data_IF_077753441693
#
_entry.id   IF_077753441693
#
_cell.length_a   1.000
_cell.length_b   1.000
_cell.length_c   1.000
_cell.angle_alpha   90.00
_cell.angle_beta   90.00
_cell.angle_gamma   90.00
#
_symmetry.space_group_name_H-M   'P 1'
#
loop_
_entity.id
_entity.type
_entity.pdbx_description
1 polymer ?
#
# COMPACT_ATOMS: atom_id res chain seq x y z
N UNK A 1 16.10 2.30 9.52
CA UNK A 1 15.86 1.94 8.08
C UNK A 1 14.44 1.72 7.84
N UNK A 2 13.68 2.12 7.35
CA UNK A 2 12.69 2.10 6.88
C UNK A 2 11.94 2.46 5.53
N UNK A 3 11.54 1.42 5.00
CA UNK A 3 10.64 0.87 4.08
C UNK A 3 9.26 1.48 3.59
N UNK A 4 9.18 2.24 3.17
CA UNK A 4 7.47 2.83 3.03
C UNK A 4 6.56 2.57 1.58
N UNK A 5 6.05 1.40 1.81
CA UNK A 5 5.16 0.25 0.69
C UNK A 5 4.22 1.06 0.20
N UNK A 6 3.68 2.30 0.56
CA UNK A 6 2.42 3.60 0.08
C UNK A 6 2.91 4.72 0.05
N UNK A 7 3.29 5.38 -0.83
CA UNK A 7 3.16 7.42 -0.55
C UNK A 7 2.93 7.71 -1.88
N UNK A 8 2.13 8.91 -1.63
CA UNK A 8 1.86 9.56 -2.87
C UNK A 8 2.41 11.09 -3.12
N UNK A 9 3.15 11.60 -4.10
CA UNK A 9 3.83 12.54 -4.24
C UNK A 9 2.38 13.93 -4.18
N UNK A 10 2.67 14.89 -3.94
CA UNK A 10 2.10 16.06 -3.68
C UNK A 10 2.75 17.20 -2.87
N UNK A 11 1.97 18.13 -2.34
CA UNK A 11 2.69 19.44 -1.52
C UNK A 11 1.60 18.70 -0.06
N UNK A 12 1.05 17.84 0.25
CA UNK A 12 -0.09 17.55 1.07
C UNK A 12 -0.96 16.15 0.24
N UNK A 13 -1.74 15.16 1.13
CA UNK A 13 -2.84 14.49 0.48
C UNK A 13 -3.78 14.73 -0.59
N UNK A 14 -4.04 16.13 -0.50
CA UNK A 14 -5.57 16.61 -0.90
C UNK A 14 -4.80 17.24 -2.28
N UNK A 15 -3.45 17.03 -2.58
CA UNK A 15 -2.71 18.06 -3.49
C UNK A 15 -2.29 16.50 -4.47
N UNK A 16 -2.27 15.30 -4.39
CA UNK A 16 -1.79 14.15 -4.99
C UNK A 16 -2.22 14.16 -6.87
N UNK A 17 -3.90 15.04 -6.57
CA UNK A 17 -4.25 15.28 -8.23
C UNK A 17 -3.56 16.38 -8.83
N UNK A 18 -2.70 17.17 -8.62
CA UNK A 18 -2.10 18.07 -8.46
C UNK A 18 -0.72 17.92 -8.91
N UNK A 19 -0.25 16.47 -9.18
CA UNK A 19 1.15 16.54 -9.80
C UNK A 19 0.87 16.00 -11.60
N UNK A 20 2.24 16.92 -11.86
CA UNK A 20 2.00 16.80 -13.24
C UNK A 20 3.48 16.45 -14.29
N UNK A 21 3.55 16.92 -15.29
CA UNK A 21 4.97 16.27 -15.81
C UNK A 21 6.22 17.46 -15.51
N UNK A 22 5.22 18.70 -15.98
CA UNK A 22 6.43 19.35 -15.36
C UNK A 22 6.80 19.95 -13.71
N UNK A 23 5.64 19.60 -12.84
CA UNK A 23 6.47 19.85 -11.64
C UNK A 23 6.76 18.36 -11.14
N UNK A 24 6.41 17.09 -11.02
CA UNK A 24 6.82 16.21 -10.29
C UNK A 24 8.17 15.55 -10.00
N UNK A 25 9.14 16.42 -10.61
CA UNK A 25 11.17 16.51 -10.30
C UNK A 25 10.58 17.28 -8.78
N UNK A 26 10.06 18.65 -8.40
CA UNK A 26 10.20 19.42 -7.11
C UNK A 26 9.44 18.42 -5.99
N UNK A 27 8.31 17.56 -7.07
CA UNK A 27 7.27 16.93 -5.66
C UNK A 27 8.57 15.33 -4.96
N UNK A 28 8.88 15.09 -6.31
CA UNK A 28 10.65 14.03 -5.79
C UNK A 28 11.64 14.90 -5.02
N UNK A 29 12.12 15.63 -5.01
CA UNK A 29 13.02 15.98 -4.34
C UNK A 29 12.39 16.24 -2.87
N UNK A 30 11.32 16.83 -3.06
CA UNK A 30 10.40 17.26 -2.18
C UNK A 30 10.38 15.46 -0.51
N UNK A 31 9.70 14.94 -1.49
CA UNK A 31 9.83 13.34 -0.99
C UNK A 31 11.16 12.71 -0.52
N UNK A 32 12.51 13.06 -1.39
CA UNK A 32 13.29 12.26 -0.68
C UNK A 32 13.83 13.29 0.25
N UNK A 33 14.17 14.80 0.60
CA UNK A 33 14.26 15.19 1.60
C UNK A 33 14.05 14.17 2.88
N UNK A 34 12.55 14.77 3.01
CA UNK A 34 11.60 13.93 3.74
C UNK A 34 12.32 13.03 4.22
N UNK A 35 12.27 11.42 3.32
CA UNK A 35 12.44 10.76 3.29
C UNK A 35 14.43 10.79 3.96
N UNK A 36 15.24 11.37 4.20
CA UNK A 36 16.49 11.74 4.57
C UNK A 36 16.30 11.65 6.01
N UNK A 37 15.15 12.98 6.65
CA UNK A 37 15.00 13.56 7.48
C UNK A 37 14.28 12.71 8.16
N UNK A 38 13.16 11.30 8.10
CA UNK A 38 13.11 10.31 8.53
C UNK A 38 13.57 9.24 8.59
N UNK A 39 14.63 8.78 7.77
CA UNK A 39 15.08 7.50 7.83
C UNK A 39 14.43 6.92 7.04
N UNK A 40 13.96 7.17 6.29
CA UNK A 40 13.02 6.18 5.03
C UNK A 40 14.15 5.49 4.18
N UNK A 41 14.42 5.06 3.68
CA UNK A 41 15.74 4.23 2.72
C UNK A 41 14.90 4.28 0.99
N UNK A 42 13.64 3.43 1.14
CA UNK A 42 12.76 3.22 0.23
C UNK A 42 11.61 3.73 -0.25
N UNK A 43 10.81 3.63 -0.94
CA UNK A 43 9.50 4.64 -1.29
C UNK A 43 8.71 3.82 -2.18
N UNK A 44 7.01 3.13 -1.90
CA UNK A 44 6.87 2.76 -3.47
C UNK A 44 5.78 3.88 -3.66
N UNK A 45 5.87 4.86 -4.81
CA UNK A 45 4.74 5.69 -5.46
C UNK A 45 3.78 4.78 -6.01
N UNK A 46 2.60 5.10 -5.32
CA UNK A 46 1.36 4.87 -5.57
C UNK A 46 0.34 5.46 -6.49
N UNK A 47 0.24 4.97 -7.75
CA UNK A 47 -0.93 5.98 -9.03
C UNK A 47 -1.99 5.72 -8.57
N UNK A 48 -3.03 6.22 -8.79
CA UNK A 48 -4.78 6.25 -8.61
C UNK A 48 -5.05 6.33 -10.07
N UNK A 49 -5.05 5.63 -11.26
CA UNK A 49 -5.47 5.82 -12.35
C UNK A 49 -7.30 6.04 -12.65
N UNK A 50 -7.65 7.20 -13.29
CA UNK A 50 -6.97 7.63 -14.42
C UNK A 50 -6.36 9.46 -13.36
N UNK A 51 -6.76 9.82 -12.54
CA UNK A 51 -6.56 10.73 -11.62
C UNK A 51 -5.22 10.57 -11.42
N UNK A 52 -4.57 10.47 -10.91
CA UNK A 52 -2.95 9.94 -11.28
C UNK A 52 -2.07 9.03 -11.87
N UNK A 53 -1.88 9.34 -12.89
CA UNK A 53 -1.06 7.96 -13.94
C UNK A 53 0.24 7.43 -13.80
N UNK A 54 -0.10 6.38 -14.21
CA UNK A 54 1.44 5.16 -13.38
C UNK A 54 2.37 5.64 -14.45
N UNK A 55 2.59 6.01 -15.46
CA UNK A 55 3.50 6.75 -16.51
C UNK A 55 3.90 8.05 -15.69
N UNK A 56 3.00 8.65 -15.20
CA UNK A 56 4.23 9.76 -14.13
C UNK A 56 4.87 9.16 -13.27
N UNK A 57 4.18 8.39 -12.28
CA UNK A 57 5.21 7.56 -11.16
C UNK A 57 6.05 7.04 -11.60
N UNK A 58 6.18 6.09 -12.58
CA UNK A 58 7.51 5.30 -13.03
C UNK A 58 8.71 6.61 -13.71
N UNK A 59 8.04 7.55 -14.22
CA UNK A 59 9.13 9.11 -14.16
C UNK A 59 9.74 9.36 -13.18
N UNK A 60 8.95 9.78 -11.89
CA UNK A 60 9.33 10.06 -10.76
C UNK A 60 10.14 8.88 -9.86
N UNK A 61 10.02 7.54 -9.84
CA UNK A 61 10.56 7.02 -9.29
C UNK A 61 12.14 6.77 -10.10
N UNK A 62 12.37 7.01 -11.57
CA UNK A 62 13.52 6.64 -12.07
C UNK A 62 14.28 7.90 -11.98
N UNK A 63 14.16 8.87 -11.43
CA UNK A 63 14.87 10.33 -10.84
C UNK A 63 15.85 9.43 -9.51
N UNK A 64 15.20 8.52 -8.95
CA UNK A 64 16.07 7.67 -7.77
C UNK A 64 15.97 6.25 -7.85
N UNK A 65 16.56 5.45 -8.58
CA UNK A 65 15.93 4.51 -9.31
C UNK A 65 16.58 3.23 -7.58
N UNK A 66 17.09 3.96 -7.04
CA UNK A 66 17.31 2.71 -5.76
C UNK A 66 16.64 3.39 -4.68
N UNK A 67 15.89 3.86 -4.77
CA UNK A 67 15.50 4.42 -3.70
C UNK A 67 13.86 4.56 -3.80
N UNK A 68 13.29 4.86 -5.10
CA UNK A 68 12.31 4.88 -5.38
C UNK A 68 11.56 3.85 -6.19
N UNK A 69 10.18 3.65 -6.21
CA UNK A 69 9.71 2.27 -6.83
C UNK A 69 8.30 2.93 -7.37
N UNK A 70 7.61 2.01 -8.43
CA UNK A 70 6.19 2.54 -8.82
C UNK A 70 5.52 1.12 -8.66
N UNK A 71 4.09 1.52 -8.19
CA UNK A 71 3.43 0.87 -8.35
C UNK A 71 2.82 0.65 -9.57
N UNK A 72 2.36 -0.26 -10.30
CA UNK A 72 0.83 0.45 -11.19
C UNK A 72 -0.74 0.75 -10.91
N UNK A 73 -1.27 1.13 -11.18
CA UNK A 73 -2.67 1.44 -11.21
C UNK A 73 -3.71 1.04 -12.08
N UNK A 74 -5.25 0.11 -12.40
CA UNK A 74 -5.57 0.00 -13.61
C UNK A 74 -6.77 -0.13 -13.44
N UNK A 75 -7.60 0.52 -14.38
CA UNK A 75 -8.78 0.48 -14.37
C UNK A 75 -9.18 -0.86 -14.80
N UNK A 76 -10.32 -1.68 -14.32
CA UNK A 76 -11.07 -2.89 -14.48
C UNK A 76 -11.47 -3.33 -15.44
N UNK A 77 -11.76 -2.06 -15.93
CA UNK A 77 -12.89 -2.16 -17.32
C UNK A 77 -12.07 -1.41 -18.35
N UNK A 78 -12.29 -1.43 -19.75
CA UNK A 78 -12.26 -2.40 -20.54
C UNK A 78 -11.27 -3.79 -20.02
N UNK A 79 -11.93 -4.77 -20.05
CA UNK A 79 -11.20 -6.03 -19.58
C UNK A 79 -9.74 -6.29 -20.10
N UNK A 80 -10.07 -6.59 -21.34
CA UNK A 80 -8.63 -7.15 -22.19
C UNK A 80 -7.70 -5.92 -22.11
N UNK A 81 -8.10 -4.46 -22.57
CA UNK A 81 -7.27 -2.98 -22.06
C UNK A 81 -6.43 -3.07 -20.98
N UNK A 82 -7.00 -3.43 -19.90
CA UNK A 82 -6.64 -3.65 -18.08
C UNK A 82 -5.70 -4.79 -18.21
N UNK A 83 -5.72 -5.90 -18.36
CA UNK A 83 -4.89 -6.67 -18.72
C UNK A 83 -3.62 -6.35 -19.36
N UNK A 84 -3.66 -5.97 -20.71
CA UNK A 84 -2.75 -6.00 -21.48
C UNK A 84 -1.60 -4.66 -20.45
N UNK A 85 -2.28 -3.58 -19.85
CA UNK A 85 -2.09 -2.11 -19.03
C UNK A 85 -1.11 -3.25 -17.99
N UNK A 86 -1.50 -4.21 -17.15
CA UNK A 86 -1.05 -5.37 -16.21
C UNK A 86 0.57 -5.58 -16.61
N UNK A 87 0.42 -6.57 -18.41
CA UNK A 87 1.50 -6.67 -18.15
C UNK A 87 2.44 -5.53 -18.43
N UNK A 88 1.97 -4.94 -19.41
CA UNK A 88 3.14 -3.47 -19.94
C UNK A 88 3.32 -2.95 -18.45
N UNK A 89 3.02 -2.82 -17.75
CA UNK A 89 3.73 -1.90 -16.22
C UNK A 89 4.30 -2.60 -15.85
N UNK A 90 4.26 -4.05 -15.53
CA UNK A 90 5.46 -5.15 -15.47
C UNK A 90 6.83 -4.62 -16.30
N UNK A 91 6.22 -4.96 -17.74
CA UNK A 91 7.94 -4.53 -18.24
C UNK A 91 8.27 -3.33 -18.44
N UNK A 92 7.85 -2.26 -17.67
CA UNK A 92 7.91 -1.17 -17.46
C UNK A 92 8.87 -0.70 -16.06
N UNK A 93 8.74 -1.48 -15.34
CA UNK A 93 9.27 -2.02 -13.64
C UNK A 93 8.42 -1.66 -12.83
N UNK A 94 7.11 -1.82 -12.83
CA UNK A 94 6.42 -1.64 -12.01
C UNK A 94 6.23 -2.74 -10.77
N UNK A 95 6.23 -2.52 -9.62
CA UNK A 95 6.72 -3.58 -8.62
C UNK A 95 5.16 -4.10 -7.51
N UNK A 96 4.38 -3.23 -7.77
CA UNK A 96 3.11 -3.45 -7.25
C UNK A 96 1.91 -3.05 -8.16
N UNK A 97 0.83 -3.86 -7.85
CA UNK A 97 -0.63 -3.43 -8.33
C UNK A 97 -1.73 -3.21 -7.07
N UNK A 98 -2.22 -1.94 -7.49
CA UNK A 98 -2.89 -1.00 -6.31
C UNK A 98 -4.28 -1.02 -7.27
N UNK A 99 -5.30 -1.14 -6.60
CA UNK A 99 -6.78 -1.52 -6.91
C UNK A 99 -7.09 -0.07 -6.33
N UNK A 100 -7.84 0.77 -6.80
CA UNK A 100 -8.13 2.27 -5.95
C UNK A 100 -9.80 1.54 -6.02
N UNK A 101 -10.80 1.76 -5.08
CA UNK A 101 -11.99 1.55 -5.13
C UNK A 101 -13.34 2.21 -5.68
N UNK A 102 -12.53 3.69 -6.28
CA UNK A 102 -12.79 4.61 -7.27
C UNK A 102 -12.92 4.25 -8.57
N UNK A 103 -12.53 3.02 -8.99
CA UNK A 103 -12.22 2.20 -10.22
C UNK A 103 -12.85 0.71 -10.20
N UNK A 104 -12.34 -0.20 -9.13
CA UNK A 104 -12.85 -1.57 -9.36
C UNK A 104 -13.81 -1.60 -8.29
N UNK A 105 -14.62 -3.01 -8.91
CA UNK A 105 -16.09 -3.23 -8.28
C UNK A 105 -15.63 -4.98 -7.46
N UNK A 106 -15.63 -4.96 -6.56
CA UNK A 106 -15.50 -6.72 -5.78
C UNK A 106 -16.43 -7.42 -6.70
N UNK A 107 -17.33 -7.49 -6.77
CA UNK A 107 -18.35 -8.40 -8.05
C UNK A 107 -18.09 -8.24 -9.22
N UNK A 108 -17.46 -7.98 -9.30
CA UNK A 108 -17.00 -7.83 -11.12
C UNK A 108 -15.98 -8.76 -11.60
N UNK A 109 -16.12 -9.75 -12.52
CA UNK A 109 -15.07 -10.44 -12.71
C UNK A 109 -14.20 -10.08 -13.39
N UNK A 110 -14.00 -8.92 -14.17
CA UNK A 110 -12.81 -7.94 -14.18
C UNK A 110 -11.62 -7.67 -13.02
N UNK A 111 -11.96 -7.35 -12.08
CA UNK A 111 -11.84 -7.20 -10.60
C UNK A 111 -10.94 -8.73 -10.64
N UNK A 112 -11.37 -9.54 -10.51
CA UNK A 112 -10.52 -10.98 -10.07
C UNK A 112 -9.91 -11.42 -11.20
N UNK A 113 -9.83 -11.56 -12.13
CA UNK A 113 -9.00 -10.72 -13.71
C UNK A 113 -7.52 -10.82 -13.57
N UNK A 114 -7.98 -8.90 -13.10
CA UNK A 114 -7.00 -7.83 -13.10
C UNK A 114 -5.74 -8.66 -11.91
N UNK A 115 -6.46 -9.56 -10.37
CA UNK A 115 -5.82 -9.79 -9.38
C UNK A 115 -5.00 -10.94 -10.34
N UNK A 116 -5.87 -11.89 -10.64
CA UNK A 116 -4.81 -13.43 -11.16
C UNK A 116 -3.63 -12.67 -12.16
N UNK A 117 -4.09 -11.80 -12.93
CA UNK A 117 -2.58 -11.34 -13.95
C UNK A 117 -1.89 -10.79 -12.86
N UNK A 118 -2.54 -9.94 -11.57
CA UNK A 118 -0.54 -9.50 -10.87
C UNK A 118 -0.27 -10.32 -10.38
N UNK A 119 -1.07 -11.25 -9.61
CA UNK A 119 -0.30 -12.41 -8.95
C UNK A 119 0.75 -13.76 -9.82
N UNK A 120 0.34 -13.51 -11.41
CA UNK A 120 0.80 -14.82 -12.10
C UNK A 120 2.01 -13.78 -12.55
N UNK A 121 2.52 -12.47 -12.87
CA UNK A 121 3.21 -12.08 -13.23
C UNK A 121 4.13 -11.33 -11.61
N UNK A 122 3.62 -11.77 -10.53
CA UNK A 122 4.81 -12.27 -9.53
C UNK A 122 4.49 -10.06 -8.57
N UNK A 123 3.52 -9.65 -8.61
CA UNK A 123 3.27 -8.54 -8.19
C UNK A 123 2.43 -8.59 -7.05
N UNK A 124 2.94 -8.67 -6.18
CA UNK A 124 2.04 -7.99 -4.64
C UNK A 124 0.81 -6.99 -5.01
N UNK A 125 -0.48 -7.12 -4.42
CA UNK A 125 -1.90 -6.42 -4.88
C UNK A 125 -2.46 -6.09 -3.63
N UNK A 126 -2.04 -4.62 -3.63
CA UNK A 126 -2.95 -3.77 -2.85
C UNK A 126 -4.26 -3.23 -3.27
N UNK A 127 -5.15 -3.38 -1.66
CA UNK A 127 -6.75 -2.96 -1.93
C UNK A 127 -6.71 -1.12 -1.41
N UNK A 128 -7.00 -0.67 -1.98
CA UNK A 128 -7.19 0.57 -1.53
C UNK A 128 -8.12 1.36 -1.51
N UNK A 129 -8.86 1.32 -0.36
CA UNK A 129 -9.82 1.50 0.47
C UNK A 129 -10.49 2.87 1.29
N UNK A 130 -11.07 3.24 1.15
CA UNK A 130 -10.96 4.65 2.02
C UNK A 130 -11.76 4.09 3.53
N UNK A 131 -13.10 2.87 2.96
CA UNK A 131 -13.77 2.09 4.47
C UNK A 131 -13.94 0.52 3.39
N UNK A 132 -13.08 -0.22 4.08
CA UNK A 132 -13.08 -1.74 3.76
C UNK A 132 -14.76 -2.13 3.86
N UNK A 133 -15.51 -2.33 2.79
CA UNK A 133 -16.69 -2.67 3.15
C UNK A 133 -17.30 -4.52 3.97
N UNK A 134 -18.27 -4.80 3.63
CA UNK A 134 -18.49 -6.46 3.62
C UNK A 134 -18.29 -7.07 2.46
N UNK A 135 -18.52 -6.49 0.99
CA UNK A 135 -18.08 -6.89 -0.04
C UNK A 135 -16.62 -7.02 -0.20
N UNK A 136 -15.82 -5.78 0.24
CA UNK A 136 -14.70 -5.96 -0.14
C UNK A 136 -14.27 -6.91 0.69
N UNK A 137 -14.39 -6.87 1.79
CA UNK A 137 -14.01 -7.82 3.43
C UNK A 137 -14.19 -9.36 2.34
N UNK A 138 -15.00 -9.97 1.92
CA UNK A 138 -15.55 -10.64 0.85
C UNK A 138 -14.49 -11.51 -0.61
N UNK A 139 -14.24 -10.23 -0.82
CA UNK A 139 -13.06 -10.14 -2.26
C UNK A 139 -12.32 -10.59 -1.95
N UNK A 140 -11.42 -9.90 -0.99
CA UNK A 140 -9.99 -10.07 -0.01
C UNK A 140 -10.02 -11.21 0.37
N UNK A 141 -10.99 -12.10 0.86
CA UNK A 141 -10.99 -13.38 1.51
C UNK A 141 -10.85 -14.89 0.38
N UNK A 142 -11.54 -14.32 -0.48
CA UNK A 142 -11.62 -14.97 -1.68
C UNK A 142 -9.93 -15.13 -2.36
N UNK A 143 -9.65 -14.21 -2.72
CA UNK A 143 -8.42 -13.55 -3.56
C UNK A 143 -7.04 -14.32 -2.48
N UNK A 144 -6.67 -14.22 -1.94
CA UNK A 144 -6.04 -14.53 -0.90
C UNK A 144 -6.34 -16.35 -0.43
N UNK A 145 -7.68 -16.83 -0.38
CA UNK A 145 -8.00 -18.35 -1.10
C UNK A 145 -7.62 -18.69 -1.80
N UNK A 146 -7.88 -18.08 -3.26
CA UNK A 146 -7.44 -18.70 -4.18
C UNK A 146 -6.16 -19.13 -5.02
N UNK A 147 -5.64 -17.49 -4.52
CA UNK A 147 -4.07 -17.37 -5.11
C UNK A 147 -3.35 -16.87 -3.41
N UNK A 148 -2.96 -18.23 -3.26
CA UNK A 148 -1.71 -18.44 -1.98
C UNK A 148 -0.49 -18.29 -2.38
N UNK A 149 -0.35 -18.01 -3.20
CA UNK A 149 1.09 -17.72 -3.36
C UNK A 149 1.26 -16.13 -3.73
N UNK A 150 0.59 -15.38 -3.93
CA UNK A 150 -0.41 -13.94 -3.95
C UNK A 150 0.25 -13.48 -2.49
N UNK A 151 0.61 -12.01 -2.79
CA UNK A 151 1.16 -11.16 -1.56
C UNK A 151 -0.19 -10.05 -1.88
N UNK A 152 -1.04 -9.94 -0.68
CA UNK A 152 -1.75 -9.20 -0.76
C UNK A 152 -1.90 -7.82 -0.04
N UNK A 153 -2.23 -6.43 0.14
CA UNK A 153 -1.55 -5.06 1.58
C UNK A 153 -3.41 -4.85 1.36
N UNK A 154 -4.30 -4.84 2.35
CA UNK A 154 -4.92 -3.78 2.70
C UNK A 154 -4.41 -2.70 2.70
N UNK A 155 -4.80 -1.93 2.26
CA UNK A 155 -3.82 0.04 2.45
C UNK A 155 -4.95 0.53 3.58
N UNK A 156 -4.13 0.99 4.47
CA UNK A 156 -5.05 2.26 5.69
C UNK A 156 -5.65 1.46 6.88
N UNK A 157 -5.26 -0.10 6.83
CA UNK A 157 -5.87 -1.10 7.78
C UNK A 157 -7.19 -1.33 7.39
N UNK A 158 -7.66 -1.22 6.19
CA UNK A 158 -9.02 -0.89 5.41
C UNK A 158 -10.57 -0.26 6.24
N UNK A 159 -9.54 1.06 6.13
CA UNK A 159 -10.71 2.42 6.89
C UNK A 159 -10.91 2.10 8.20
N UNK A 160 -11.21 3.52 9.13
CA UNK A 160 -11.35 3.24 10.86
C UNK A 160 -12.56 2.39 11.19
N UNK A 161 -13.67 2.82 10.19
CA UNK A 161 -14.71 1.83 10.72
C UNK A 161 -15.02 0.21 9.94
N UNK A 162 -14.03 0.31 8.78
CA UNK A 162 -13.46 -1.15 7.64
C UNK A 162 -12.62 -2.38 8.55
N UNK A 163 -11.56 -1.64 9.42
CA UNK A 163 -10.78 -2.74 9.82
C UNK A 163 -11.03 -3.58 10.77
N UNK A 164 -12.03 -3.27 11.87
CA UNK A 164 -12.65 -4.76 12.46
C UNK A 164 -13.06 -5.97 11.48
N UNK A 165 -13.80 -5.63 10.42
CA UNK A 165 -14.13 -6.70 9.45
C UNK A 165 -13.30 -7.70 8.79
N UNK A 166 -12.19 -6.71 8.71
CA UNK A 166 -10.31 -7.34 8.18
C UNK A 166 -9.67 -8.02 9.01
N UNK A 167 -9.63 -7.87 10.35
CA UNK A 167 -8.92 -8.44 11.58
C UNK A 167 -8.81 -9.80 11.07
N UNK A 168 -10.13 -11.01 10.86
CA UNK A 168 -10.47 -12.17 10.95
C UNK A 168 -9.60 -12.60 9.65
N UNK A 169 -9.36 -11.60 8.72
CA UNK A 169 -8.60 -12.11 7.58
C UNK A 169 -7.25 -12.08 7.74
N UNK A 170 -6.28 -11.69 9.27
CA UNK A 170 -5.10 -11.47 9.11
C UNK A 170 -4.76 -13.13 9.33
N UNK A 171 -5.50 -14.35 10.23
CA UNK A 171 -5.00 -15.84 9.87
C UNK A 171 -4.54 -16.06 8.57
N UNK A 172 -4.61 -15.10 7.84
CA UNK A 172 -4.00 -15.69 6.23
C UNK A 172 -2.43 -15.34 6.38
N UNK A 173 -1.97 -16.36 5.78
CA UNK A 173 -0.23 -15.76 5.47
C UNK A 173 0.30 -15.08 4.75
N UNK A 174 -0.77 -14.68 3.58
CA UNK A 174 -0.45 -13.96 2.42
C UNK A 174 -1.41 -12.54 2.62
N UNK A 175 -1.50 -12.32 3.05
CA UNK A 175 -2.01 -11.09 3.75
C UNK A 175 -1.15 -10.16 4.80
N UNK A 176 -1.65 -8.73 4.36
CA UNK A 176 -0.72 -7.88 5.30
C UNK A 176 -1.54 -6.84 5.26
N UNK A 177 -1.67 -5.75 6.54
CA UNK A 177 -2.14 -4.84 6.74
C UNK A 177 -0.88 -3.11 6.91
N UNK A 178 -1.34 -2.27 5.74
CA UNK A 178 -0.67 -0.90 5.78
C UNK A 178 -1.19 0.03 7.12
N UNK A 179 -0.43 0.56 7.59
CA UNK A 179 -0.58 1.14 8.80
C UNK A 179 -0.64 2.48 8.45
N UNK A 180 -0.92 3.20 7.62
CA UNK A 180 -0.65 4.90 7.48
C UNK A 180 -1.51 5.65 8.02
N UNK A 181 -2.09 6.25 7.26
CA UNK A 181 -3.21 7.49 8.52
C UNK A 181 -4.35 7.23 9.76
N UNK A 182 -4.78 5.57 9.20
CA UNK A 182 -5.36 5.20 9.87
C UNK A 182 -4.96 4.69 11.04
N UNK A 183 -3.66 4.22 11.30
CA UNK A 183 -2.78 4.18 12.60
C UNK A 183 -3.08 5.06 13.54
N UNK A 184 -2.99 6.31 12.97
CA UNK A 184 -2.81 7.83 13.51
C UNK A 184 -4.27 8.18 14.45
N UNK A 185 -5.12 7.87 13.67
CA UNK A 185 -6.95 8.30 13.93
C UNK A 185 -7.44 7.21 14.95
N UNK A 186 -6.56 5.69 14.63
CA UNK A 186 -7.32 4.85 15.89
C UNK A 186 -6.43 4.18 16.90
N UNK A 187 -5.27 5.05 17.25
CA UNK A 187 -4.49 5.17 18.44
C UNK A 187 -5.15 6.33 19.36
N UNK A 188 -5.46 7.25 18.56
CA UNK A 188 -6.37 8.55 19.61
C UNK A 188 -7.78 8.23 19.87
N UNK A 189 -8.36 7.25 19.19
CA UNK A 189 -9.41 6.88 19.18
C UNK A 189 -10.64 6.19 20.25
N UNK A 190 -11.57 5.98 20.18
CA UNK A 190 -12.24 5.02 21.19
C UNK A 190 -12.33 3.67 20.48
N UNK A 191 -11.59 3.79 18.88
CA UNK A 191 -11.65 2.48 18.26
C UNK A 191 -10.21 1.52 18.67
N UNK A 192 -9.46 2.03 19.45
CA UNK A 192 -8.39 1.51 19.59
C UNK A 192 -7.81 0.02 20.51
N UNK A 193 -9.26 -0.13 21.11
CA UNK A 193 -9.50 -1.50 21.49
C UNK A 193 -9.24 -2.65 20.45
N UNK A 194 -9.56 -2.31 19.32
CA UNK A 194 -9.05 -3.07 18.34
C UNK A 194 -7.83 -3.52 17.88
N UNK A 195 -7.05 -2.01 17.79
CA UNK A 195 -5.13 -2.09 17.58
C UNK A 195 -4.82 -3.05 19.06
N UNK A 196 -5.32 -2.49 20.11
CA UNK A 196 -4.79 -3.83 21.59
C UNK A 196 -5.25 -5.03 20.81
N UNK A 197 -6.63 -5.44 20.55
CA UNK A 197 -6.67 -6.85 19.88
C UNK A 197 -5.76 -7.30 19.22
N UNK A 198 -5.48 -6.54 18.49
CA UNK A 198 -4.43 -6.75 17.12
C UNK A 198 -2.94 -7.07 17.46
N UNK A 199 -2.54 -6.24 18.27
CA UNK A 199 -1.09 -6.48 19.38
C UNK A 199 -0.91 -7.45 20.30
N UNK A 200 -2.07 -7.72 21.07
CA UNK A 200 -1.84 -8.47 21.87
C UNK A 200 -2.33 -9.98 21.61
N UNK A 201 -3.59 -10.39 20.56
CA UNK A 201 -3.97 -11.80 20.42
C UNK A 201 -3.69 -11.74 19.12
N UNK A 202 -3.80 -11.06 18.05
CA UNK A 202 -3.58 -11.35 16.60
C UNK A 202 -2.01 -11.75 16.23
N UNK A 203 -1.27 -10.31 16.97
CA UNK A 203 0.07 -10.32 16.59
C UNK A 203 0.05 -9.27 15.72
N UNK A 204 1.23 -8.40 15.48
CA UNK A 204 1.88 -7.74 14.68
C UNK A 204 2.15 -7.89 13.54
N UNK A 205 2.76 -9.20 13.43
CA UNK A 205 3.63 -9.57 12.47
C UNK A 205 3.52 -9.66 10.70
N UNK A 206 1.65 -9.17 10.83
CA UNK A 206 0.93 -8.59 9.39
C UNK A 206 0.98 -7.48 9.04
N UNK A 207 1.59 -6.20 9.96
CA UNK A 207 1.82 -5.13 9.77
C UNK A 207 3.10 -4.82 8.56
N UNK A 208 2.49 -3.74 8.10
CA UNK A 208 3.55 -3.28 7.40
C UNK A 208 3.44 -1.41 6.85
N UNK A 209 4.88 -1.04 7.40
CA UNK A 209 4.78 0.46 7.04
C UNK A 209 4.35 1.20 5.89
N UNK A 210 3.63 1.71 5.70
CA UNK A 210 3.50 2.74 4.24
C UNK A 210 3.07 4.34 5.45
N UNK A 211 2.88 5.29 4.22
CA UNK A 211 3.08 6.53 4.86
C UNK A 211 1.72 7.15 4.18
N UNK A 212 0.69 6.74 3.18
CA UNK A 212 0.23 7.95 2.06
C UNK A 212 0.91 8.91 1.93
N UNK A 213 1.31 9.47 2.47
CA UNK A 213 2.18 10.72 1.84
C UNK A 213 2.80 11.36 3.34
N UNK A 214 4.67 11.69 2.32
CA UNK A 214 5.70 12.08 3.31
C UNK A 214 5.57 13.14 4.69
N UNK A 215 4.23 14.02 4.59
CA UNK A 215 3.85 14.68 5.49
C UNK A 215 3.24 13.56 6.94
N UNK A 216 3.02 12.75 6.58
CA UNK A 216 2.94 11.94 7.77
C UNK A 216 3.56 10.90 8.57
N UNK A 217 4.75 11.06 7.80
CA UNK A 217 6.17 10.55 8.28
C UNK A 217 6.00 10.65 10.32
N UNK A 218 6.23 11.94 10.58
CA UNK A 218 6.53 12.30 11.85
C UNK A 218 5.05 11.38 13.10
N UNK A 219 4.15 11.91 12.62
CA UNK A 219 2.42 11.50 13.22
C UNK A 219 2.90 9.72 13.44
N UNK A 220 2.69 9.34 12.37
CA UNK A 220 3.29 7.74 12.02
C UNK A 220 4.41 7.23 13.25
N UNK A 221 5.59 7.71 13.41
CA UNK A 221 6.75 7.33 13.63
C UNK A 221 6.57 7.40 15.22
N UNK A 222 5.50 8.65 15.67
CA UNK A 222 5.06 8.73 17.27
C UNK A 222 3.98 8.11 17.93
N UNK A 223 3.07 7.61 16.61
CA UNK A 223 2.02 6.44 16.53
C UNK A 223 2.59 5.03 16.81
N UNK A 224 3.75 4.76 16.92
CA UNK A 224 4.29 3.63 16.93
C UNK A 224 5.21 3.60 18.33
N UNK A 225 5.66 4.82 18.39
CA UNK A 225 6.20 4.95 20.02
C UNK A 225 5.17 4.51 20.88
N UNK A 226 3.97 5.42 20.68
CA UNK A 226 3.05 4.76 21.47
C UNK A 226 2.09 3.49 21.91
N UNK A 227 2.14 2.62 20.65
CA UNK A 227 2.15 1.25 20.97
C UNK A 227 2.60 0.93 21.29
N UNK A 228 3.82 1.12 21.64
CA UNK A 228 4.98 0.25 23.12
C UNK A 228 5.68 -1.15 22.30
N UNK A 229 5.73 -1.11 20.85
CA UNK A 229 6.53 -2.27 20.28
C UNK A 229 7.94 -2.46 20.30
N UNK A 230 8.19 -3.66 20.36
CA UNK A 230 9.50 -4.11 21.35
C UNK A 230 10.78 -3.95 19.67
N UNK A 231 11.87 -3.54 19.70
CA UNK A 231 12.41 -3.58 18.43
C UNK A 231 12.59 -4.28 17.77
N UNK A 232 12.54 -5.48 17.93
CA UNK A 232 12.02 -6.91 16.85
C UNK A 232 10.80 -6.27 16.03
N UNK A 233 9.83 -6.24 16.82
CA UNK A 233 8.53 -5.97 15.97
C UNK A 233 8.47 -4.77 15.67
N UNK A 234 9.16 -3.85 15.80
CA UNK A 234 9.37 -2.34 14.42
C UNK A 234 10.16 -2.61 13.42
N UNK A 235 11.14 -3.68 13.49
CA UNK A 235 11.65 -3.59 12.35
C UNK A 235 11.34 -4.39 11.44
N UNK A 236 9.90 -5.72 11.72
CA UNK A 236 9.52 -6.23 11.07
C UNK A 236 8.18 -5.57 10.33
N UNK A 237 7.95 -4.77 11.45
CA UNK A 237 7.14 -3.89 10.40
C UNK A 237 6.92 -2.92 9.62
N UNK A 238 8.74 -2.45 10.04
CA UNK A 238 8.93 -1.16 9.29
C UNK A 238 10.13 -1.57 8.24
N UNK A 239 10.00 -2.81 8.04
CA UNK A 239 11.43 -3.03 6.96
C UNK A 239 11.19 -4.73 6.29
N UNK A 240 11.21 -5.94 7.18
CA UNK A 240 11.02 -6.84 6.69
C UNK A 240 9.86 -7.14 5.84
N UNK A 241 8.52 -6.80 6.70
CA UNK A 241 7.22 -7.11 5.69
C UNK A 241 7.40 -6.82 4.56
N UNK A 242 8.07 -5.38 4.56
CA UNK A 242 8.04 -4.58 3.25
C UNK A 242 8.78 -5.71 2.22
N UNK A 243 9.81 -6.08 2.32
CA UNK A 243 10.94 -7.20 1.63
C UNK A 243 10.16 -7.91 1.17
N UNK A 244 9.61 -8.58 2.40
CA UNK A 244 8.63 -10.14 1.27
C UNK A 244 7.25 -9.63 0.61
N UNK A 245 7.05 -9.11 1.13
CA UNK A 245 5.92 -7.95 0.09
C UNK A 245 6.46 -8.08 -1.21
N UNK A 246 7.47 -7.31 -1.29
CA UNK A 246 7.99 -6.76 -2.93
C UNK A 246 8.57 -7.76 -3.41
N UNK A 247 8.83 -8.91 -2.77
CA UNK A 247 9.53 -9.86 -3.04
C UNK A 247 11.44 -9.19 -3.70
N UNK A 248 11.73 -8.84 -3.10
CA UNK A 248 13.37 -7.82 -3.02
C UNK A 248 14.12 -8.03 -1.92
N UNK A 249 15.24 -8.73 -2.56
CA UNK A 249 16.15 -9.46 -1.72
C UNK A 249 17.14 -8.46 -1.63
N UNK A 250 16.93 -7.29 -0.52
CA UNK A 250 17.84 -6.34 -0.26
C UNK A 250 19.24 -7.26 0.30
N UNK A 251 20.08 -7.33 0.26
CA UNK A 251 21.52 -7.53 0.30
C UNK A 251 22.12 -6.72 0.66
#
# INVERSE_FOLDING_TARGET
MTSDIHTHLGNDRMSVTQVSIDNVGKHVDTLLERMDIFGIERAVLTPIEPRVRTDLYLKAAAVSPDRLFAACSVMPRPMDLARTMVKRSVDKGCIALMLDESTYDPSDPASDAIVRDAVENGLPVYFHNHETTGKTVSFIDKCTSLWPEGRFVVLHMGGLFGFPGVLPLLKRDNLWLEISINLIKLVESPLRVFLDALVQDIGVSRLVYGSEHHTEYQDLSDCLNLINLNVETIRLVTKENAWLILGLNFS
#
